data_IF_592565717176
#
_entry.id   IF_592565717176
#
_cell.length_a   1.000
_cell.length_b   1.000
_cell.length_c   1.000
_cell.angle_alpha   90.00
_cell.angle_beta   90.00
_cell.angle_gamma   90.00
#
_symmetry.space_group_name_H-M   'P 1'
#
loop_
_entity.id
_entity.type
_entity.pdbx_description
1 polymer ?
#
# COMPACT_ATOMS: atom_id res chain seq x y z
N UNK A 1 -9.19 11.94 0.82
CA UNK A 1 -7.78 11.91 1.42
C UNK A 1 -6.94 11.88 -0.14
N UNK A 2 -6.03 11.84 -0.66
CA UNK A 2 -5.06 11.39 -1.54
C UNK A 2 -4.43 10.45 -0.96
N UNK A 3 -4.54 8.99 -1.59
CA UNK A 3 -3.43 7.79 -1.00
C UNK A 3 -2.23 8.65 -1.75
N UNK A 4 -0.97 8.01 -0.67
CA UNK A 4 0.36 8.60 -1.72
C UNK A 4 0.77 7.41 -0.96
N UNK A 5 2.22 6.78 -1.80
CA UNK A 5 2.84 5.61 -1.61
C UNK A 5 3.77 5.82 -0.59
N UNK A 6 4.20 5.49 0.42
CA UNK A 6 4.82 6.06 1.50
C UNK A 6 6.42 5.24 1.34
N UNK A 7 6.40 4.07 0.38
CA UNK A 7 8.01 3.76 -0.28
C UNK A 7 8.45 4.67 -1.04
N UNK A 8 7.43 5.11 -2.25
CA UNK A 8 8.37 5.61 -3.27
C UNK A 8 7.50 7.04 -4.02
N UNK A 9 6.52 7.50 -2.61
CA UNK A 9 6.11 9.03 -2.80
C UNK A 9 5.23 8.94 -3.79
N UNK A 10 5.22 8.28 -4.84
CA UNK A 10 3.80 7.77 -6.01
C UNK A 10 2.69 8.52 -5.60
N UNK A 11 1.94 9.48 -6.18
CA UNK A 11 0.52 9.29 -5.91
C UNK A 11 -0.42 8.77 -7.03
N UNK A 12 -1.33 8.41 -7.18
CA UNK A 12 -2.12 8.13 -7.63
C UNK A 12 -2.40 9.19 -8.97
N UNK A 13 -2.16 9.15 -9.91
CA UNK A 13 -2.98 9.50 -10.98
C UNK A 13 -4.48 9.95 -10.77
N UNK A 14 -5.12 10.43 -10.72
CA UNK A 14 -6.42 10.86 -10.03
C UNK A 14 -7.27 10.38 -11.54
N UNK A 15 -7.62 9.34 -11.88
CA UNK A 15 -8.16 8.81 -12.90
C UNK A 15 -9.78 8.84 -12.27
N UNK A 16 -10.53 10.04 -12.56
CA UNK A 16 -12.17 9.98 -12.13
C UNK A 16 -12.66 9.71 -13.16
N UNK A 17 -12.24 8.06 -12.63
CA UNK A 17 -14.14 6.67 -12.95
C UNK A 17 -13.82 6.39 -11.78
N UNK A 18 -15.45 6.80 -11.37
CA UNK A 18 -16.27 5.85 -10.66
C UNK A 18 -16.40 4.36 -10.86
N UNK A 19 -15.94 3.32 -10.41
CA UNK A 19 -16.30 2.19 -11.32
C UNK A 19 -16.43 1.30 -9.87
N UNK A 20 -17.63 0.87 -8.87
CA UNK A 20 -18.47 0.01 -8.04
C UNK A 20 -18.34 -1.04 -9.17
N UNK A 21 -17.85 -2.18 -8.20
CA UNK A 21 -17.90 -3.70 -8.37
C UNK A 21 -16.56 -4.79 -7.90
N UNK A 22 -16.40 -4.92 -7.27
CA UNK A 22 -15.66 -6.40 -6.74
C UNK A 22 -14.82 -6.58 -6.55
N UNK A 23 -14.06 -6.91 -5.49
CA UNK A 23 -12.87 -7.31 -4.67
C UNK A 23 -12.08 -8.33 -6.39
N UNK A 24 -10.57 -7.90 -5.87
CA UNK A 24 -9.28 -8.35 -6.05
C UNK A 24 -8.94 -8.14 -7.64
N UNK A 25 -8.31 -7.09 -8.13
CA UNK A 25 -7.01 -7.33 -7.64
C UNK A 25 -6.16 -6.05 -8.35
N UNK A 26 -4.97 -5.22 -7.25
CA UNK A 26 -4.51 -4.60 -7.22
C UNK A 26 -4.86 -3.14 -6.73
N UNK A 27 -5.15 -3.46 -5.64
CA UNK A 27 -5.32 -2.26 -5.50
C UNK A 27 -4.54 -1.93 -4.06
N UNK A 28 -4.36 -0.83 -3.40
CA UNK A 28 -3.20 -0.13 -2.99
C UNK A 28 -2.90 -0.77 -2.00
N UNK A 29 -1.63 -0.97 -1.47
CA UNK A 29 -1.25 -2.38 -0.17
C UNK A 29 -1.60 -1.36 1.09
N UNK A 30 -1.89 -1.56 1.94
CA UNK A 30 -2.39 -0.99 3.87
C UNK A 30 -1.59 -1.66 4.53
N UNK A 31 -0.78 -1.50 5.04
CA UNK A 31 -0.07 -2.06 6.25
C UNK A 31 0.01 -1.38 7.78
N UNK A 32 0.04 -1.98 9.04
CA UNK A 32 -0.02 -1.39 10.12
C UNK A 32 1.56 -1.67 10.50
N UNK A 33 2.89 -0.79 10.55
CA UNK A 33 4.12 -1.51 10.74
C UNK A 33 4.26 -0.28 12.36
N UNK A 34 5.32 -0.97 13.31
CA UNK A 34 5.42 -0.71 14.57
C UNK A 34 6.71 0.40 14.43
N UNK A 35 6.89 2.07 14.45
CA UNK A 35 7.64 2.96 14.37
C UNK A 35 8.92 2.29 15.70
N UNK A 36 10.01 3.09 15.45
CA UNK A 36 11.03 2.81 16.64
C UNK A 36 10.18 3.42 17.91
N UNK A 37 9.44 4.35 17.93
CA UNK A 37 8.86 5.03 19.36
C UNK A 37 7.71 3.69 19.75
N UNK A 38 7.68 2.41 19.22
CA UNK A 38 7.08 1.85 19.68
C UNK A 38 5.39 1.85 19.04
N UNK A 39 5.17 2.96 18.74
CA UNK A 39 3.41 3.38 17.98
C UNK A 39 3.56 2.75 16.64
N UNK A 40 2.37 2.57 16.38
CA UNK A 40 1.86 2.15 15.27
C UNK A 40 1.84 2.98 13.65
N UNK A 41 2.47 3.26 12.78
CA UNK A 41 2.31 4.23 11.64
C UNK A 41 1.09 2.81 10.69
N UNK A 42 0.03 3.89 9.93
CA UNK A 42 -0.13 3.28 8.93
C UNK A 42 0.27 3.59 7.31
N UNK A 43 0.28 2.55 6.82
CA UNK A 43 1.28 2.75 5.79
C UNK A 43 0.37 2.08 4.64
N UNK A 44 0.97 3.12 3.82
CA UNK A 44 -0.23 3.03 2.28
C UNK A 44 0.89 2.28 1.28
N UNK A 45 0.97 1.35 0.36
CA UNK A 45 1.83 1.31 -0.97
C UNK A 45 1.13 1.32 -1.49
N UNK A 46 1.76 1.71 -3.07
CA UNK A 46 1.36 1.68 -4.34
C UNK A 46 1.68 0.18 -4.88
N UNK A 47 0.80 -0.84 -5.62
CA UNK A 47 0.34 -2.20 -5.89
C UNK A 47 1.99 -2.52 -6.35
N UNK A 48 2.60 -2.22 -6.94
CA UNK A 48 4.33 -2.01 -7.35
C UNK A 48 4.80 -2.48 -5.83
N UNK A 49 5.11 -1.39 -4.76
CA UNK A 49 5.65 -2.07 -3.69
C UNK A 49 4.96 -2.71 -2.73
N UNK A 50 3.69 -2.56 -2.69
CA UNK A 50 2.93 -3.67 -1.91
C UNK A 50 3.42 -5.06 -2.30
N UNK A 51 3.38 -5.90 -3.69
CA UNK A 51 4.10 -6.43 -4.40
C UNK A 51 5.47 -6.96 -4.14
N UNK A 52 6.15 -6.24 -4.07
CA UNK A 52 7.97 -6.34 -3.21
C UNK A 52 7.87 -6.82 -1.25
N UNK A 53 6.62 -5.97 -0.90
CA UNK A 53 6.75 -5.67 0.26
C UNK A 53 6.23 -7.42 1.02
N UNK A 54 4.68 -8.06 -0.07
CA UNK A 54 4.12 -9.20 -0.04
C UNK A 54 5.47 -10.43 0.29
N UNK A 55 6.08 -10.11 -1.00
CA UNK A 55 6.98 -11.37 -1.77
C UNK A 55 8.56 -10.99 -0.02
N UNK A 56 8.61 -9.97 0.07
CA UNK A 56 9.76 -10.06 1.20
C UNK A 56 9.21 -10.53 2.51
N UNK A 57 8.14 -10.69 3.11
CA UNK A 57 7.46 -11.41 4.01
C UNK A 57 6.94 -12.36 4.29
N UNK A 58 7.01 -13.08 2.53
CA UNK A 58 6.72 -14.59 2.61
C UNK A 58 8.16 -15.58 2.68
N UNK A 59 9.26 -14.66 2.46
CA UNK A 59 10.73 -14.95 2.32
C UNK A 59 11.67 -15.43 3.87
N UNK A 60 10.70 -15.32 4.47
CA UNK A 60 11.69 -15.63 6.55
C UNK A 60 11.45 -17.38 5.91
N UNK A 61 12.24 -17.98 6.04
CA UNK A 61 12.19 -19.58 6.64
C UNK A 61 12.34 -19.90 7.71
#
# INVERSE_FOLDING_TARGET
MRRVCAVCSLVPEQDDEESEETMSSQSWGITRERTADGSFTIVTRCPACWKKFVQAKQGSP
#
